data_IF_265446113489
#
_entry.id   IF_265446113489
#
_cell.length_a   1.000
_cell.length_b   1.000
_cell.length_c   1.000
_cell.angle_alpha   90.00
_cell.angle_beta   90.00
_cell.angle_gamma   90.00
#
_symmetry.space_group_name_H-M   'P 1'
#
loop_
_entity.id
_entity.type
_entity.pdbx_description
1 polymer ?
#
# COMPACT_ATOMS: atom_id res chain seq x y z
N UNK A 1 17.29 3.93 -22.90
CA UNK A 1 17.85 2.93 -23.55
C UNK A 1 19.16 2.69 -22.51
N UNK A 2 19.50 1.79 -22.42
CA UNK A 2 20.68 0.76 -22.13
C UNK A 2 20.35 -0.25 -20.95
N UNK A 3 21.15 -1.33 -21.53
CA UNK A 3 22.01 -1.25 -22.65
C UNK A 3 22.00 -3.32 -22.40
N UNK A 4 21.99 -4.30 -23.76
CA UNK A 4 22.05 -5.78 -23.20
C UNK A 4 23.52 -6.30 -22.87
N UNK A 5 23.26 -6.86 -21.62
CA UNK A 5 24.18 -7.65 -21.06
C UNK A 5 23.21 -8.28 -19.95
N UNK A 6 23.35 -9.86 -20.34
CA UNK A 6 22.78 -10.71 -19.53
C UNK A 6 23.73 -11.69 -18.28
N UNK A 7 23.43 -10.81 -17.66
CA UNK A 7 24.15 -11.38 -16.55
C UNK A 7 23.41 -12.17 -15.22
N UNK A 8 23.29 -13.36 -15.41
CA UNK A 8 22.39 -14.04 -14.20
C UNK A 8 22.67 -14.03 -13.06
N UNK A 9 22.94 -12.86 -12.12
CA UNK A 9 22.59 -12.46 -10.96
C UNK A 9 21.77 -13.23 -10.55
N UNK A 10 21.24 -14.32 -9.79
CA UNK A 10 20.35 -14.38 -8.47
C UNK A 10 19.78 -13.32 -7.93
N UNK A 11 19.00 -12.24 -8.43
CA UNK A 11 18.61 -11.05 -7.75
C UNK A 11 17.20 -11.88 -7.53
N UNK A 12 17.54 -11.98 -5.59
CA UNK A 12 16.54 -12.10 -5.34
C UNK A 12 15.42 -10.73 -4.76
N UNK A 13 14.68 -9.98 -5.43
CA UNK A 13 14.19 -8.55 -5.21
C UNK A 13 13.84 -8.83 -4.14
N UNK A 14 13.36 -8.06 -3.25
CA UNK A 14 12.90 -7.69 -2.33
C UNK A 14 11.51 -7.09 -2.54
N UNK A 15 10.15 -7.24 -3.23
CA UNK A 15 9.06 -6.66 -3.65
C UNK A 15 8.58 -6.06 -2.32
N UNK A 16 8.92 -4.93 -2.33
CA UNK A 16 7.36 -4.58 -1.54
C UNK A 16 6.18 -3.75 -1.84
N UNK A 17 5.03 -4.22 -1.59
CA UNK A 17 3.50 -3.78 -1.67
C UNK A 17 3.55 -2.44 -0.79
N UNK A 18 3.67 -0.90 -1.74
CA UNK A 18 3.03 0.53 -1.01
C UNK A 18 1.85 -0.03 -0.87
N UNK A 19 1.24 0.90 0.07
CA UNK A 19 0.16 0.60 0.63
C UNK A 19 -0.68 2.09 0.52
N UNK A 20 -0.96 3.31 -0.34
CA UNK A 20 -1.02 4.61 -0.61
C UNK A 20 -2.90 5.05 0.00
N UNK A 21 -2.43 6.18 0.85
CA UNK A 21 -3.74 6.88 1.46
C UNK A 21 -3.68 8.13 1.59
N UNK A 22 -4.20 8.83 1.45
CA UNK A 22 -4.57 10.53 2.05
C UNK A 22 -3.82 10.46 3.41
N UNK A 23 -3.24 11.31 4.07
CA UNK A 23 -2.25 11.43 4.88
C UNK A 23 -3.39 11.68 6.61
N UNK A 24 -4.65 12.11 6.44
CA UNK A 24 -5.55 12.55 7.10
C UNK A 24 -6.89 13.26 6.29
N UNK A 25 -7.84 12.67 6.43
CA UNK A 25 -9.08 12.99 6.38
C UNK A 25 -10.32 14.04 7.27
N UNK A 26 -11.07 14.68 7.23
CA UNK A 26 -11.48 15.37 8.10
C UNK A 26 -13.06 15.59 7.28
N UNK A 27 -13.95 15.50 7.87
CA UNK A 27 -15.43 15.58 7.90
C UNK A 27 -16.43 15.86 8.70
N UNK A 28 -17.30 16.41 8.90
CA UNK A 28 -18.10 16.92 9.77
C UNK A 28 -19.30 15.71 10.36
N UNK A 29 -20.09 15.53 11.65
CA UNK A 29 -20.69 14.79 11.78
C UNK A 29 -21.49 14.39 10.99
N UNK A 30 -21.83 13.40 11.06
CA UNK A 30 -22.90 12.98 10.34
C UNK A 30 -22.90 12.48 8.37
N UNK A 31 -21.86 13.28 8.07
CA UNK A 31 -21.34 12.71 6.56
C UNK A 31 -20.71 11.75 6.97
N UNK A 32 -20.79 10.93 5.19
CA UNK A 32 -20.25 10.22 5.26
C UNK A 32 -18.57 9.92 4.60
N UNK A 33 -18.00 9.27 4.93
CA UNK A 33 -16.40 9.29 5.15
C UNK A 33 -15.99 8.02 3.88
N UNK A 34 -15.43 8.31 2.96
CA UNK A 34 -14.37 7.15 1.84
C UNK A 34 -13.27 6.95 2.26
N UNK A 35 -12.82 6.24 2.42
CA UNK A 35 -10.94 6.13 2.39
C UNK A 35 -11.03 5.53 1.41
N UNK A 36 -10.23 5.38 0.72
CA UNK A 36 -9.11 5.10 -0.02
C UNK A 36 -7.62 4.13 -0.49
N UNK A 37 -7.44 3.17 -0.52
CA UNK A 37 -6.13 2.47 -0.57
C UNK A 37 -5.67 2.16 -2.13
N UNK A 38 -4.48 2.16 -2.59
CA UNK A 38 -4.00 1.93 -3.43
C UNK A 38 -2.35 1.28 -3.26
N UNK A 39 -3.25 0.34 -3.83
CA UNK A 39 -1.72 -0.82 -3.87
C UNK A 39 -0.94 -0.69 -5.32
N UNK A 40 0.54 -1.22 -5.19
CA UNK A 40 1.35 -0.67 -5.99
C UNK A 40 1.51 -2.16 -6.96
N UNK A 41 1.26 -3.43 -6.72
CA UNK A 41 1.23 -4.35 -6.84
C UNK A 41 -0.19 -5.07 -7.10
N UNK A 42 -0.28 -6.08 -7.32
CA UNK A 42 -0.97 -7.19 -7.62
C UNK A 42 -1.37 -8.30 -6.45
N UNK A 43 -2.26 -7.68 -5.54
CA UNK A 43 -2.42 -8.26 -4.60
C UNK A 43 -3.44 -10.06 -5.02
N UNK A 44 -2.77 -10.90 -4.99
CA UNK A 44 -3.16 -12.17 -5.83
C UNK A 44 -4.15 -13.06 -4.79
N UNK A 45 -3.14 -13.46 -3.87
CA UNK A 45 -3.53 -14.35 -2.53
C UNK A 45 -3.47 -13.84 -1.17
N UNK A 46 -3.28 -13.21 -0.79
CA UNK A 46 -3.11 -12.51 0.40
C UNK A 46 -4.26 -11.58 1.18
N UNK A 47 -4.72 -11.76 1.84
CA UNK A 47 -5.61 -10.62 2.61
C UNK A 47 -5.44 -9.16 2.53
N UNK A 48 -6.16 -8.49 2.09
CA UNK A 48 -6.04 -7.30 2.35
C UNK A 48 -7.22 -6.52 3.18
N UNK A 49 -7.10 -5.89 4.52
CA UNK A 49 -7.73 -5.49 5.29
C UNK A 49 -8.00 -3.99 5.96
N UNK A 50 -8.73 -3.85 6.40
CA UNK A 50 -8.73 -2.31 7.04
C UNK A 50 -8.88 -2.56 8.46
N UNK A 51 -7.30 -1.59 9.31
CA UNK A 51 -7.17 -1.10 10.33
C UNK A 51 -7.64 0.08 11.10
N UNK A 52 -8.10 -0.04 11.88
CA UNK A 52 -8.07 1.17 12.85
C UNK A 52 -7.50 1.19 14.25
N UNK A 53 -6.98 2.66 14.74
CA UNK A 53 -6.07 2.63 15.84
C UNK A 53 -6.70 3.54 16.57
N UNK A 54 -7.60 3.78 17.31
CA UNK A 54 -7.59 5.24 18.19
C UNK A 54 -6.30 5.57 18.49
N UNK A 55 -6.30 6.61 18.92
CA UNK A 55 -5.42 7.67 19.33
C UNK A 55 -5.25 7.25 21.02
N UNK A 56 -3.66 7.05 21.67
CA UNK A 56 -3.71 6.52 23.13
C UNK A 56 -3.76 5.07 23.04
N UNK A 57 -4.19 3.78 21.87
CA UNK A 57 -4.36 2.45 22.11
C UNK A 57 -3.12 2.35 21.29
N UNK A 58 -2.53 1.13 21.89
CA UNK A 58 -1.71 0.49 21.30
C UNK A 58 -1.33 -0.94 22.29
#
# INVERSE_FOLDING_TARGET
MRSSTVIFLLQTDVTCDTLTQPASLTVQPGQCLTITCQVSDYVSSHWTHWIRQSAGKG
#
